data_IF_718423419170
#
_entry.id   IF_718423419170
#
_cell.length_a   1.000
_cell.length_b   1.000
_cell.length_c   1.000
_cell.angle_alpha   90.00
_cell.angle_beta   90.00
_cell.angle_gamma   90.00
#
_symmetry.space_group_name_H-M   'P 1'
#
loop_
_entity.id
_entity.type
_entity.pdbx_description
1 polymer ?
#
# COMPACT_ATOMS: atom_id res chain seq x y z
N UNK A 1 17.55 -0.22 -3.16
CA UNK A 1 17.08 0.82 -3.00
C UNK A 1 16.87 0.84 -1.49
N UNK A 2 16.91 2.11 -0.77
CA UNK A 2 15.99 2.41 0.55
C UNK A 2 15.18 3.10 0.42
N UNK A 3 14.19 2.51 1.60
CA UNK A 3 12.47 3.72 1.84
C UNK A 3 12.51 3.48 2.64
N UNK A 4 11.73 4.80 3.45
CA UNK A 4 11.34 5.18 4.84
C UNK A 4 10.09 5.89 5.00
N UNK A 5 9.60 6.29 5.74
CA UNK A 5 8.28 6.56 6.06
C UNK A 5 7.00 5.67 6.00
N UNK A 6 6.55 6.72 4.74
CA UNK A 6 5.23 6.30 4.61
C UNK A 6 5.44 5.28 3.40
N UNK A 7 6.61 5.57 2.62
CA UNK A 7 6.50 4.87 1.02
C UNK A 7 6.96 3.07 1.51
N UNK A 8 8.11 3.15 2.27
CA UNK A 8 8.79 2.18 3.05
C UNK A 8 7.57 0.97 4.11
N UNK A 9 6.61 1.77 4.56
CA UNK A 9 5.39 1.25 4.84
C UNK A 9 4.43 0.62 4.16
N UNK A 10 4.27 1.45 3.17
CA UNK A 10 3.18 0.87 2.42
C UNK A 10 3.57 -0.26 1.37
N UNK A 11 5.14 -0.33 0.85
CA UNK A 11 5.85 -1.57 0.20
C UNK A 11 5.58 -2.75 1.05
N UNK A 12 6.02 -2.34 2.25
CA UNK A 12 5.66 -3.99 3.22
C UNK A 12 4.28 -4.35 3.31
N UNK A 13 3.07 -3.64 3.20
CA UNK A 13 1.63 -4.12 3.35
C UNK A 13 1.39 -4.64 1.75
N UNK A 14 1.94 -3.60 0.89
CA UNK A 14 1.71 -4.78 -0.48
C UNK A 14 2.38 -6.02 -0.89
N UNK A 15 3.54 -6.04 -0.33
CA UNK A 15 4.57 -7.40 -0.04
C UNK A 15 3.86 -8.75 0.78
N UNK A 16 3.24 -8.08 1.61
CA UNK A 16 2.92 -8.99 2.80
C UNK A 16 1.51 -9.41 2.26
N UNK A 17 0.56 -8.37 1.34
CA UNK A 17 -0.50 -8.97 0.80
C UNK A 17 -0.64 -9.55 -0.51
N UNK A 18 0.94 -9.53 -0.89
CA UNK A 18 1.34 -10.37 -2.54
C UNK A 18 -0.13 -9.95 -3.57
N UNK A 19 -0.25 -10.74 -3.95
CA UNK A 19 -1.39 -10.93 -5.01
C UNK A 19 -2.67 -10.06 -4.71
N UNK A 20 -3.44 -10.78 -3.60
CA UNK A 20 -4.69 -10.11 -3.36
C UNK A 20 -4.32 -8.76 -2.86
N UNK A 21 -3.53 -7.81 -2.81
CA UNK A 21 -3.28 -6.12 -2.68
C UNK A 21 -3.78 -5.85 -1.45
N UNK A 22 -4.27 -4.70 -0.82
CA UNK A 22 -4.79 -3.85 0.10
C UNK A 22 -5.75 -2.94 -0.17
N UNK A 23 -7.18 -3.10 0.43
CA UNK A 23 -7.55 -1.57 0.69
C UNK A 23 -7.38 -0.84 1.33
N UNK A 24 -7.84 0.14 1.10
CA UNK A 24 -7.77 1.06 2.57
C UNK A 24 -8.25 0.97 3.72
N UNK A 25 -9.67 -0.13 3.38
CA UNK A 25 -10.52 -0.03 5.12
C UNK A 25 -9.60 -1.22 5.35
N UNK A 26 -8.95 -2.02 5.16
CA UNK A 26 -7.74 -3.19 5.60
C UNK A 26 -6.67 -2.61 6.11
N UNK A 27 -6.29 -1.42 6.09
CA UNK A 27 -5.63 -0.79 6.87
C UNK A 27 -5.71 0.56 8.32
N UNK A 28 -4.84 1.24 8.73
CA UNK A 28 -5.43 1.88 9.62
C UNK A 28 -5.65 3.36 9.01
N UNK A 29 -6.44 3.65 10.06
CA UNK A 29 -7.23 5.32 9.99
C UNK A 29 -6.12 5.93 9.85
N UNK A 30 -6.14 7.38 9.42
CA UNK A 30 -5.80 8.17 9.20
C UNK A 30 -4.38 7.97 8.40
N UNK A 31 -3.90 7.16 8.15
CA UNK A 31 -3.17 7.04 6.65
C UNK A 31 -3.44 7.52 5.33
N UNK A 32 -2.75 8.40 4.76
CA UNK A 32 -3.02 8.39 2.87
C UNK A 32 -2.52 7.27 2.30
N UNK A 33 -3.77 6.55 1.86
CA UNK A 33 -2.78 5.60 1.50
C UNK A 33 -2.31 5.80 -0.08
N UNK A 34 -3.29 7.15 -0.67
CA UNK A 34 -3.30 7.21 -1.78
C UNK A 34 -1.82 7.69 -1.97
N UNK A 35 -1.30 9.03 -1.19
CA UNK A 35 -0.20 9.31 -1.45
C UNK A 35 1.03 8.22 -1.10
N UNK A 36 1.11 7.24 -0.16
CA UNK A 36 1.76 6.58 0.17
C UNK A 36 2.22 5.81 -1.22
N UNK A 37 1.18 5.41 -2.04
CA UNK A 37 1.62 4.81 -3.26
C UNK A 37 1.81 5.74 -4.65
N UNK A 38 1.05 6.50 -4.27
CA UNK A 38 2.01 7.85 -5.08
C UNK A 38 3.48 7.69 -5.26
N UNK A 39 4.10 7.75 -3.64
CA UNK A 39 5.69 7.91 -3.42
C UNK A 39 5.96 6.68 -4.24
N UNK A 40 5.86 5.57 -4.09
CA UNK A 40 6.18 4.00 -4.37
C UNK A 40 6.09 4.68 -5.97
N UNK A 41 5.26 5.12 -6.99
CA UNK A 41 5.26 5.66 -8.36
C UNK A 41 6.08 6.04 -8.70
N UNK A 42 6.35 7.47 -7.59
CA UNK A 42 7.39 7.92 -8.20
C UNK A 42 8.69 7.38 -7.92
N UNK A 43 9.03 6.76 -7.28
CA UNK A 43 9.93 5.75 -7.13
C UNK A 43 10.33 4.77 -7.97
N UNK A 44 9.59 4.37 -9.25
CA UNK A 44 9.52 3.49 -10.37
C UNK A 44 8.78 2.47 -10.19
N UNK A 45 8.28 2.11 -8.71
CA UNK A 45 7.21 0.72 -8.51
C UNK A 45 6.22 1.03 -9.36
N UNK A 46 5.67 -0.24 -10.28
CA UNK A 46 4.17 -0.60 -10.83
C UNK A 46 3.04 -0.86 -9.22
N UNK A 47 2.49 -0.30 -9.21
CA UNK A 47 1.01 -0.37 -8.26
C UNK A 47 0.00 -0.20 -9.21
N UNK A 48 -1.07 -0.72 -9.19
CA UNK A 48 -2.24 -1.14 -9.79
C UNK A 48 -3.20 -0.46 -8.85
N UNK A 49 -4.22 -0.02 -9.53
CA UNK A 49 -5.43 0.58 -8.29
C UNK A 49 -6.82 0.10 -9.19
N UNK A 50 -7.51 -1.10 -8.74
CA UNK A 50 -8.44 -1.55 -9.33
C UNK A 50 -9.30 -0.92 -8.32
N UNK A 51 -10.87 -0.58 -9.34
CA UNK A 51 -11.96 -0.01 -8.08
C UNK A 51 -12.85 -1.24 -7.73
N UNK A 52 -13.03 -1.06 -6.15
CA UNK A 52 -13.76 -2.51 -5.84
C UNK A 52 -14.92 -1.72 -4.94
N UNK A 53 -16.00 -2.15 -5.27
CA UNK A 53 -17.17 -1.47 -4.21
C UNK A 53 -17.61 -2.55 -3.56
N UNK A 54 -18.23 -0.94 -2.64
CA UNK A 54 -18.36 -2.60 -0.96
C UNK A 54 -19.79 -1.88 -0.76
N UNK A 55 -20.44 -3.14 0.24
CA UNK A 55 -22.04 -2.55 0.23
C UNK A 55 -22.17 -2.42 2.04
N UNK A 56 -23.34 -2.53 2.49
CA UNK A 56 -23.69 -2.14 4.16
C UNK A 56 -24.12 -0.35 3.98
N UNK A 57 -24.42 -0.51 5.32
CA UNK A 57 -24.82 0.97 5.62
C UNK A 57 -24.77 2.07 4.92
N UNK A 58 -22.99 1.86 5.05
CA UNK A 58 -22.33 2.68 3.97
C UNK A 58 -21.76 2.38 3.06
N UNK A 59 -22.45 2.39 1.38
CA UNK A 59 -21.91 1.85 0.35
C UNK A 59 -20.84 3.44 -0.53
N UNK A 60 -19.98 2.11 -1.42
CA UNK A 60 -18.91 3.38 -1.42
C UNK A 60 -17.75 2.08 -2.03
N UNK A 61 -17.07 3.11 -3.54
CA UNK A 61 -16.18 2.73 -3.90
C UNK A 61 -14.56 2.98 -3.70
N UNK A 62 -13.37 2.10 -2.94
CA UNK A 62 -12.25 2.55 -3.21
C UNK A 62 -11.49 1.53 -3.66
N UNK A 63 -9.90 1.94 -4.03
CA UNK A 63 -8.74 0.99 -4.94
C UNK A 63 -8.44 0.07 -3.88
N UNK A 64 -8.28 -0.86 -4.37
CA UNK A 64 -7.91 -2.06 -4.64
C UNK A 64 -6.02 -1.69 -4.73
N UNK A 65 -5.07 -1.70 -4.25
CA UNK A 65 -3.66 -1.67 -4.66
C UNK A 65 -2.74 -2.32 -4.72
N UNK A 66 -2.45 -3.11 -6.12
CA UNK A 66 -1.33 -4.32 -5.89
C UNK A 66 0.36 -3.86 -6.11
N UNK A 67 0.78 -4.13 -5.44
CA UNK A 67 2.41 -4.13 -6.01
C UNK A 67 2.66 -5.68 -7.38
N UNK A 68 2.76 -4.75 -8.70
CA UNK A 68 3.13 -5.46 -9.65
C UNK A 68 4.54 -5.51 -10.23
N UNK A 69 5.62 -4.87 -9.44
CA UNK A 69 6.65 -4.86 -10.01
C UNK A 69 7.11 -6.08 -8.86
N UNK A 70 8.05 -7.32 -9.56
CA UNK A 70 8.87 -8.37 -8.99
C UNK A 70 9.71 -8.02 -7.93
N UNK A 71 9.71 -7.93 -6.62
CA UNK A 71 10.69 -7.53 -5.40
C UNK A 71 10.47 -8.28 -4.36
N UNK A 72 11.74 -8.51 -3.45
CA UNK A 72 11.86 -9.12 -2.41
C UNK A 72 12.55 -8.03 -1.46
N UNK A 73 11.89 -7.78 0.17
CA UNK A 73 12.40 -6.95 1.19
C UNK A 73 13.85 -8.08 1.96
N UNK A 74 15.01 -7.35 1.48
CA UNK A 74 16.52 -7.87 2.11
C UNK A 74 15.96 -7.73 3.29
N UNK A 75 15.76 -6.70 3.63
CA UNK A 75 16.08 -5.69 5.43
C UNK A 75 14.72 -5.34 5.42
N UNK A 76 14.36 -5.36 6.70
CA UNK A 76 12.41 -4.69 7.42
C UNK A 76 13.12 -4.05 8.16
N UNK A 77 14.22 -3.18 8.57
CA UNK A 77 14.46 -2.22 9.91
C UNK A 77 12.94 -1.92 10.31
N UNK A 78 12.50 -1.67 11.75
CA UNK A 78 11.06 -1.30 12.06
C UNK A 78 11.62 -0.16 12.81
N UNK A 79 11.08 1.10 12.38
CA UNK A 79 11.37 2.29 12.95
C UNK A 79 10.48 2.85 14.17
N UNK A 80 10.81 2.53 15.16
CA UNK A 80 9.55 2.80 16.63
C UNK A 80 9.74 3.96 16.98
N UNK A 81 8.45 4.58 16.06
CA UNK A 81 8.44 5.97 16.49
C UNK A 81 7.44 6.33 18.16
N UNK A 82 8.28 7.26 18.50
CA UNK A 82 8.28 7.53 19.88
C UNK A 82 6.92 8.21 19.98
#
# INVERSE_FOLDING_TARGET
MRLDGRAGWMLTKLVEAGKRGVTTLELPAGIRVAHAVYLLRRDGFIVSSENETHGGDFPGRHSRYRIETPLSIVDAAVQVSA
#
